data_IF_888288709250
#
_entry.id   IF_888288709250
#
_cell.length_a   1.000
_cell.length_b   1.000
_cell.length_c   1.000
_cell.angle_alpha   90.00
_cell.angle_beta   90.00
_cell.angle_gamma   90.00
#
_symmetry.space_group_name_H-M   'P 1'
#
loop_
_entity.id
_entity.type
_entity.pdbx_description
1 polymer ?
#
# COMPACT_ATOMS: atom_id res chain seq x y z
N UNK A 1 -9.20 -10.01 15.64
CA UNK A 1 -8.14 -10.27 14.48
C UNK A 1 -8.66 -10.12 13.19
N UNK A 2 -7.50 -9.04 12.61
CA UNK A 2 -7.86 -8.67 11.58
C UNK A 2 -8.45 -9.80 10.06
N UNK A 3 -9.52 -9.54 9.55
CA UNK A 3 -10.07 -11.27 8.87
C UNK A 3 -9.40 -10.57 7.16
N UNK A 4 -9.17 -9.29 7.00
CA UNK A 4 -8.55 -8.89 5.37
C UNK A 4 -6.63 -9.20 5.93
N UNK A 5 -5.78 -9.61 6.84
CA UNK A 5 -5.17 -9.14 6.68
C UNK A 5 -4.38 -10.46 5.69
N UNK A 6 -3.98 -10.83 4.61
CA UNK A 6 -3.14 -11.79 4.00
C UNK A 6 -2.10 -12.47 5.26
N UNK A 7 -2.44 -13.69 4.99
CA UNK A 7 -1.44 -14.67 6.35
C UNK A 7 -0.87 -15.62 6.12
N UNK A 8 -0.75 -15.57 4.59
CA UNK A 8 0.12 -16.99 4.12
C UNK A 8 1.55 -15.89 3.24
N UNK A 9 2.19 -15.00 3.93
CA UNK A 9 3.56 -14.59 3.61
C UNK A 9 4.25 -14.92 4.77
N UNK A 10 5.91 -14.67 4.53
CA UNK A 10 6.77 -15.17 5.70
C UNK A 10 6.64 -14.34 6.49
N UNK A 11 7.01 -14.41 7.82
CA UNK A 11 7.40 -13.24 9.10
C UNK A 11 7.84 -12.48 8.74
N UNK A 12 8.88 -12.52 7.81
CA UNK A 12 10.13 -11.73 8.30
C UNK A 12 8.95 -10.13 7.11
N UNK A 13 7.95 -10.56 6.47
CA UNK A 13 7.75 -9.74 5.67
C UNK A 13 6.46 -8.81 6.41
N UNK A 14 5.76 -9.48 7.44
CA UNK A 14 5.17 -8.84 8.59
C UNK A 14 5.81 -8.05 9.75
N UNK A 15 7.23 -8.38 10.31
CA UNK A 15 8.06 -7.71 11.24
C UNK A 15 9.04 -7.32 10.61
N UNK A 16 9.13 -6.96 9.62
CA UNK A 16 10.05 -5.79 9.28
C UNK A 16 9.48 -4.74 8.62
N UNK A 17 10.35 -4.22 9.52
CA UNK A 17 9.81 -2.21 9.52
C UNK A 17 9.99 -1.49 8.07
N UNK A 18 9.44 -1.39 6.80
CA UNK A 18 9.38 -0.85 5.65
C UNK A 18 9.72 0.77 5.81
N UNK A 19 11.17 0.77 5.59
CA UNK A 19 10.86 2.60 5.36
C UNK A 19 10.58 3.02 3.50
N UNK A 20 10.05 1.78 2.83
CA UNK A 20 9.82 2.04 1.13
C UNK A 20 9.44 0.75 0.83
N UNK A 21 8.40 0.71 0.31
CA UNK A 21 7.68 0.02 -0.68
C UNK A 21 7.19 0.16 -2.15
N UNK A 22 8.08 -0.90 -2.95
CA UNK A 22 7.28 -0.45 -4.81
C UNK A 22 6.34 -1.73 -4.69
N UNK A 23 5.28 -1.29 -4.98
CA UNK A 23 4.72 -2.06 -5.26
C UNK A 23 4.69 -1.87 -7.11
N UNK A 24 5.06 -2.96 -7.87
CA UNK A 24 5.42 -2.80 -9.04
C UNK A 24 5.12 -4.15 -9.56
N UNK A 25 4.65 -4.89 -10.59
CA UNK A 25 4.57 -5.79 -11.36
C UNK A 25 3.89 -6.26 -12.91
N UNK A 26 3.90 -7.65 -12.94
CA UNK A 26 4.85 -8.29 -14.09
C UNK A 26 4.05 -7.60 -15.15
N UNK A 27 5.20 -7.42 -16.60
CA UNK A 27 5.01 -7.11 -17.96
C UNK A 27 3.71 -7.43 -18.64
N UNK A 28 3.08 -6.64 -18.56
CA UNK A 28 1.37 -7.05 -19.57
C UNK A 28 0.54 -5.97 -19.14
N UNK A 29 -0.18 -5.10 -20.37
CA UNK A 29 -0.98 -4.32 -20.32
C UNK A 29 -2.54 -5.35 -21.32
N UNK A 30 -2.77 -6.06 -21.03
CA UNK A 30 -4.07 -6.87 -20.93
C UNK A 30 -5.17 -7.14 -19.98
N UNK A 31 -6.51 -7.16 -20.60
CA UNK A 31 -7.60 -7.18 -19.42
C UNK A 31 -7.57 -8.59 -18.68
N UNK A 32 -6.73 -9.72 -19.02
CA UNK A 32 -6.82 -10.75 -18.40
C UNK A 32 -5.51 -11.03 -17.57
N UNK A 33 -4.56 -9.69 -17.30
CA UNK A 33 -3.29 -9.68 -16.69
C UNK A 33 -3.81 -9.56 -15.58
N UNK A 34 -2.88 -10.56 -14.62
CA UNK A 34 -3.27 -10.43 -12.54
C UNK A 34 -2.78 -8.63 -12.64
N UNK A 35 -3.57 -7.84 -11.75
CA UNK A 35 -3.74 -6.63 -11.64
C UNK A 35 -2.81 -6.78 -9.74
N UNK A 36 -2.93 -5.58 -9.49
CA UNK A 36 -1.78 -5.10 -8.31
C UNK A 36 -2.52 -5.16 -7.22
N UNK A 37 -4.01 -5.49 -7.09
CA UNK A 37 -5.08 -4.83 -5.47
C UNK A 37 -4.27 -5.81 -4.31
N UNK A 38 -3.85 -6.58 -4.54
CA UNK A 38 -3.47 -7.43 -3.09
C UNK A 38 -2.54 -7.13 -2.55
N UNK A 39 -1.30 -6.59 -3.56
CA UNK A 39 -0.37 -5.50 -3.36
C UNK A 39 -0.16 -4.74 -2.82
N UNK A 40 -1.25 -3.72 -3.36
CA UNK A 40 -1.59 -2.39 -2.91
C UNK A 40 -2.04 -2.47 -1.40
N UNK A 41 -2.86 -3.47 -1.43
CA UNK A 41 -3.71 -3.37 0.15
C UNK A 41 -3.04 -3.60 1.40
N UNK A 42 -1.99 -4.75 0.54
CA UNK A 42 -0.94 -5.26 1.59
C UNK A 42 0.11 -4.76 2.00
N UNK A 43 0.50 -3.83 1.26
CA UNK A 43 1.70 -2.32 1.23
C UNK A 43 1.07 -1.63 2.64
N UNK A 44 -0.11 -1.15 1.96
CA UNK A 44 -0.88 -0.08 2.98
C UNK A 44 -1.34 -0.96 4.64
N UNK A 45 -1.66 -2.35 4.73
CA UNK A 45 -1.51 -2.92 5.87
C UNK A 45 0.27 -2.99 6.63
N UNK A 46 1.20 -2.88 5.61
CA UNK A 46 2.41 -3.21 6.32
C UNK A 46 2.69 -1.56 6.87
N UNK A 47 2.74 -0.64 6.04
CA UNK A 47 2.90 0.54 6.52
C UNK A 47 1.80 0.73 8.06
N UNK A 48 0.82 0.85 7.93
CA UNK A 48 0.04 1.36 9.07
C UNK A 48 0.68 0.12 10.51
N UNK A 49 0.86 -0.62 10.30
CA UNK A 49 1.19 -2.06 11.11
C UNK A 49 2.30 -1.78 11.54
N UNK A 50 3.15 -1.11 11.37
CA UNK A 50 4.92 -0.34 11.58
C UNK A 50 5.03 -0.56 12.62
N UNK A 51 5.39 -1.59 13.34
CA UNK A 51 5.81 -1.05 15.06
C UNK A 51 6.84 0.35 14.91
N UNK A 52 7.16 0.77 16.25
CA UNK A 52 7.47 1.87 16.98
C UNK A 52 7.52 3.07 16.17
N UNK A 53 6.44 3.20 15.74
CA UNK A 53 5.61 4.24 14.72
C UNK A 53 6.14 4.33 13.56
N UNK A 54 6.34 6.06 13.21
CA UNK A 54 7.08 6.36 11.88
C UNK A 54 5.85 6.16 10.48
N UNK A 55 6.71 6.50 9.53
CA UNK A 55 5.73 6.29 8.09
C UNK A 55 6.61 5.13 7.51
N UNK A 56 6.03 4.90 6.36
CA UNK A 56 6.46 4.00 4.87
C UNK A 56 5.89 5.01 3.86
N UNK A 57 6.98 5.17 3.41
CA UNK A 57 6.99 5.60 1.81
C UNK A 57 6.18 4.01 1.17
N UNK A 58 5.24 4.59 0.01
CA UNK A 58 4.93 3.58 -0.64
C UNK A 58 4.84 4.13 -2.02
N UNK A 59 4.97 3.36 -3.30
CA UNK A 59 5.01 3.56 -4.40
C UNK A 59 4.12 2.95 -5.21
N UNK A 60 2.99 3.41 -6.08
CA UNK A 60 2.17 2.72 -6.81
C UNK A 60 2.86 2.75 -8.68
N UNK A 61 3.20 1.80 -9.15
CA UNK A 61 2.99 2.39 -10.85
C UNK A 61 2.17 1.54 -11.27
N UNK A 62 1.33 2.13 -12.67
CA UNK A 62 1.15 1.88 -13.51
C UNK A 62 -0.30 2.10 -13.12
N UNK A 63 -0.63 3.45 -12.85
CA UNK A 63 -2.01 3.98 -12.16
C UNK A 63 -2.53 4.57 -12.72
N UNK A 64 -2.78 4.47 -14.72
CA UNK A 64 -3.59 4.80 -15.20
C UNK A 64 -4.26 3.41 -16.06
N UNK A 65 -4.06 2.51 -15.18
CA UNK A 65 -5.16 1.24 -15.24
C UNK A 65 -6.44 1.84 -13.59
N UNK A 66 -7.44 2.05 -14.29
CA UNK A 66 -8.55 2.05 -13.60
C UNK A 66 -8.69 1.06 -12.37
N UNK A 67 -8.12 -0.23 -12.18
CA UNK A 67 -8.34 -0.91 -10.95
C UNK A 67 -7.26 -0.79 -10.54
N UNK A 68 -6.03 0.02 -10.78
CA UNK A 68 -4.76 0.00 -9.65
C UNK A 68 -5.14 1.63 -9.32
N UNK A 69 -6.09 2.21 -9.99
CA UNK A 69 -6.04 3.90 -10.08
C UNK A 69 -6.97 3.93 -8.51
N UNK A 70 -7.82 3.14 -8.52
CA UNK A 70 -9.45 2.88 -7.43
C UNK A 70 -8.79 2.19 -6.58
N UNK A 71 -7.44 0.95 -6.74
CA UNK A 71 -7.05 0.51 -5.05
C UNK A 71 -6.45 1.36 -4.57
N UNK A 72 -4.97 1.71 -5.38
CA UNK A 72 -4.27 2.92 -4.57
C UNK A 72 -5.09 4.19 -3.43
N UNK A 73 -6.00 4.35 -4.34
CA UNK A 73 -6.83 6.12 -3.88
C UNK A 73 -7.63 4.83 -2.87
N UNK A 74 -7.85 4.51 -2.78
CA UNK A 74 -9.13 3.73 -1.40
C UNK A 74 -8.03 3.21 -0.49
N UNK A 75 -7.06 2.01 -0.78
CA UNK A 75 -6.11 1.58 0.52
C UNK A 75 -4.94 2.07 0.94
N UNK A 76 -4.47 3.11 0.07
CA UNK A 76 -3.52 3.73 0.66
C UNK A 76 -3.77 4.90 0.80
N UNK A 77 -5.27 5.85 0.75
CA UNK A 77 -5.60 6.99 1.10
C UNK A 77 -4.77 8.18 0.49
N UNK A 78 -5.88 9.16 -0.57
CA UNK A 78 -5.68 10.03 -1.30
C UNK A 78 -5.00 11.51 -0.33
N UNK A 79 -5.90 10.96 0.79
CA UNK A 79 -4.86 12.29 1.62
C UNK A 79 -3.26 11.82 2.07
N UNK A 80 -2.69 10.68 2.23
CA UNK A 80 -1.63 10.47 1.89
C UNK A 80 -0.76 10.46 0.93
N UNK A 81 -1.63 10.87 -0.41
CA UNK A 81 -0.73 10.65 -1.58
C UNK A 81 0.45 12.48 -1.58
N UNK A 82 1.69 11.73 -1.75
CA UNK A 82 2.42 12.97 -1.43
C UNK A 82 2.91 13.60 -3.32
N UNK A 83 3.01 12.67 -4.09
CA UNK A 83 2.97 13.21 -5.00
C UNK A 83 2.67 12.17 -5.92
N UNK A 84 1.97 12.19 -7.53
CA UNK A 84 2.08 11.94 -9.05
C UNK A 84 2.80 12.08 -10.02
N UNK A 85 3.69 11.22 -10.31
CA UNK A 85 4.64 11.92 -11.46
C UNK A 85 4.25 10.55 -12.81
N UNK A 86 3.13 10.68 -13.67
CA UNK A 86 3.52 10.27 -15.03
C UNK A 86 2.25 9.16 -14.25
N UNK A 87 2.88 7.78 -14.31
CA UNK A 87 2.36 6.50 -13.77
C UNK A 87 2.51 6.22 -12.76
N UNK A 88 3.24 6.97 -11.59
CA UNK A 88 3.58 6.25 -10.36
C UNK A 88 3.34 7.47 -9.69
N UNK A 89 2.91 6.90 -8.46
CA UNK A 89 2.05 7.65 -7.33
C UNK A 89 3.10 7.41 -6.45
N UNK A 90 3.65 8.25 -4.75
CA UNK A 90 4.04 7.81 -4.10
C UNK A 90 3.20 8.58 -3.04
N UNK A 91 2.59 7.61 -1.78
CA UNK A 91 2.05 7.75 -0.38
C UNK A 91 2.98 8.08 0.07
N UNK A 92 2.65 8.07 1.61
CA UNK A 92 3.31 8.73 2.98
C UNK A 92 2.42 7.69 4.08
N UNK A 93 2.54 6.94 4.22
CA UNK A 93 1.63 6.07 4.83
C UNK A 93 1.99 5.99 6.11
N UNK A 94 1.44 6.48 7.88
CA UNK A 94 2.04 6.70 8.81
C UNK A 94 1.53 5.29 9.32
N UNK A 95 2.34 4.84 10.68
CA UNK A 95 2.10 3.84 11.48
C UNK A 95 0.60 4.52 12.18
N UNK A 96 -0.47 3.17 12.27
CA UNK A 96 -1.48 3.16 13.54
C UNK A 96 -1.47 2.13 14.41
N UNK A 97 -0.34 1.71 14.90
CA UNK A 97 0.31 1.23 16.14
C UNK A 97 -0.31 2.28 17.15
N UNK A 98 0.55 3.64 16.99
CA UNK A 98 0.82 4.80 18.00
C UNK A 98 -0.62 5.59 18.10
N UNK A 99 -1.54 4.99 17.92
CA UNK A 99 -2.69 6.25 17.86
C UNK A 99 -4.19 5.24 17.18
N UNK A 100 -4.67 4.37 18.37
CA UNK A 100 -6.01 3.77 17.93
C UNK A 100 -7.50 4.71 17.34
N UNK A 101 -7.24 5.88 17.58
CA UNK A 101 -8.78 6.64 17.02
C UNK A 101 -8.16 7.08 15.82
N UNK A 102 -6.83 6.92 15.04
CA UNK A 102 -7.05 7.41 13.77
C UNK A 102 -7.25 6.70 12.49
N UNK A 103 -7.98 7.58 12.02
CA UNK A 103 -9.06 6.70 10.97
C UNK A 103 -8.37 6.26 9.92
N UNK A 104 -8.65 5.38 9.31
CA UNK A 104 -7.74 4.83 8.13
C UNK A 104 -7.58 5.54 6.94
N UNK A 105 -8.41 6.41 6.81
CA UNK A 105 -7.65 7.50 5.84
C UNK A 105 -7.85 8.76 6.87
N UNK A 106 -6.80 10.15 6.49
CA UNK A 106 -7.05 11.07 6.94
C UNK A 106 -8.24 11.93 6.04
#
# INVERSE_FOLDING_TARGET
>A
MCQLALKSLPSEVYETKWDLIMVDAPTGYHEEAPGRMSAIYTSGMMARNREEGGETDVFVHDVNREVEDKFSTAFLCDGYMKKQQGRLRHFRIPSHRGSLDKPFCP
#
